data_IF_603959405038
#
_entry.id   IF_603959405038
#
_cell.length_a   1.000
_cell.length_b   1.000
_cell.length_c   1.000
_cell.angle_alpha   90.00
_cell.angle_beta   90.00
_cell.angle_gamma   90.00
#
_symmetry.space_group_name_H-M   'P 1'
#
loop_
_entity.id
_entity.type
_entity.pdbx_description
1 polymer ?
#
# COMPACT_ATOMS: atom_id res chain seq x y z
N UNK A 1 -33.51 -2.24 17.66
CA UNK A 1 -32.71 -1.18 16.52
C UNK A 1 -33.41 -0.63 15.30
N UNK A 2 -34.18 0.61 15.37
CA UNK A 2 -35.12 0.30 14.04
C UNK A 2 -33.89 1.09 13.11
N UNK A 3 -33.79 0.79 12.23
CA UNK A 3 -33.14 0.89 10.35
C UNK A 3 -33.55 1.93 9.36
N UNK A 4 -34.35 2.88 10.09
CA UNK A 4 -35.19 3.84 9.00
C UNK A 4 -34.93 3.91 7.63
N UNK A 5 -33.29 3.79 7.29
CA UNK A 5 -32.91 4.00 5.93
C UNK A 5 -32.39 2.75 5.18
N UNK A 6 -32.93 2.19 6.09
CA UNK A 6 -32.21 0.34 5.41
C UNK A 6 -32.48 0.01 3.60
N UNK A 7 -33.80 0.88 3.72
CA UNK A 7 -34.57 0.85 2.25
C UNK A 7 -33.97 1.83 1.10
N UNK A 8 -32.53 2.86 1.46
CA UNK A 8 -32.14 4.25 0.97
C UNK A 8 -31.05 3.39 0.49
N UNK A 9 -30.76 4.08 -0.78
CA UNK A 9 -29.36 3.74 -1.93
C UNK A 9 -28.09 4.29 -0.70
N UNK A 10 -27.39 4.42 -1.85
CA UNK A 10 -26.13 4.75 -1.24
C UNK A 10 -25.97 6.16 -1.82
N UNK A 11 -26.30 6.61 -2.90
CA UNK A 11 -26.92 8.26 -3.41
C UNK A 11 -27.30 8.83 -2.61
N UNK A 12 -28.67 8.13 -1.92
CA UNK A 12 -29.69 9.21 -1.38
C UNK A 12 -28.83 9.03 0.22
N UNK A 13 -28.34 8.27 0.69
CA UNK A 13 -27.35 8.91 1.82
C UNK A 13 -26.60 9.59 2.09
N UNK A 14 -25.66 9.61 0.33
CA UNK A 14 -24.86 11.22 0.37
C UNK A 14 -25.48 12.50 0.16
N UNK A 15 -26.65 12.17 -0.42
CA UNK A 15 -27.61 13.39 -0.43
C UNK A 15 -28.14 13.63 0.80
N UNK A 16 -28.91 13.07 1.46
CA UNK A 16 -28.90 13.54 2.98
C UNK A 16 -27.56 13.98 4.16
N UNK A 17 -26.82 13.52 3.96
CA UNK A 17 -25.28 13.81 4.03
C UNK A 17 -25.21 15.63 4.03
N UNK A 18 -25.13 15.12 2.72
CA UNK A 18 -25.07 16.94 1.99
C UNK A 18 -25.90 18.22 2.65
N UNK A 19 -27.64 17.58 2.57
CA UNK A 19 -28.26 18.52 3.37
C UNK A 19 -28.59 18.63 4.51
N UNK A 20 -28.05 17.72 5.50
CA UNK A 20 -27.99 17.83 7.12
C UNK A 20 -26.50 17.59 7.71
N UNK A 21 -25.47 17.77 7.18
CA UNK A 21 -24.43 18.18 7.89
C UNK A 21 -24.17 19.28 8.92
N UNK A 22 -25.17 19.94 9.26
CA UNK A 22 -25.42 20.98 10.49
C UNK A 22 -26.51 19.85 11.59
N UNK A 23 -26.85 18.85 11.35
CA UNK A 23 -27.74 18.35 12.29
C UNK A 23 -26.99 16.76 13.21
N UNK A 24 -26.53 17.25 13.82
CA UNK A 24 -25.51 16.13 14.70
C UNK A 24 -26.97 14.76 15.15
N UNK A 25 -28.17 14.90 15.17
CA UNK A 25 -28.73 14.04 15.40
C UNK A 25 -29.66 13.08 14.20
N UNK A 26 -29.30 13.51 12.64
CA UNK A 26 -29.24 13.14 11.69
C UNK A 26 -28.01 12.29 11.42
N UNK A 27 -26.68 12.61 11.83
CA UNK A 27 -25.34 12.66 11.82
C UNK A 27 -25.20 11.11 12.41
N UNK A 28 -26.21 11.22 13.37
CA UNK A 28 -25.68 9.84 14.20
C UNK A 28 -26.91 8.92 13.36
N UNK A 29 -28.05 9.47 12.56
CA UNK A 29 -28.75 8.23 12.20
C UNK A 29 -27.92 7.75 10.57
N UNK A 30 -26.82 8.74 9.99
CA UNK A 30 -26.40 8.08 8.93
C UNK A 30 -25.19 7.31 9.43
N UNK A 31 -24.43 7.54 10.66
CA UNK A 31 -23.53 6.78 11.41
C UNK A 31 -24.15 4.94 11.40
N UNK A 32 -25.22 5.60 12.12
CA UNK A 32 -25.31 3.37 12.69
C UNK A 32 -26.02 2.94 11.18
N UNK A 33 -26.48 3.68 10.30
CA UNK A 33 -27.09 2.79 9.15
C UNK A 33 -25.41 2.45 8.10
N UNK A 34 -24.80 3.49 7.74
CA UNK A 34 -23.69 3.21 7.23
C UNK A 34 -22.51 2.07 8.28
N UNK A 35 -22.53 1.90 9.37
CA UNK A 35 -22.08 0.88 9.92
C UNK A 35 -21.95 -0.67 9.75
N UNK A 36 -23.54 -0.82 9.16
CA UNK A 36 -23.49 -2.12 8.55
C UNK A 36 -23.75 -2.66 7.51
N UNK A 37 -23.06 -1.38 6.51
CA UNK A 37 -22.97 -1.33 5.02
C UNK A 37 -21.43 -1.48 4.60
N UNK A 38 -21.04 -2.55 4.29
CA UNK A 38 -19.27 -2.80 3.67
C UNK A 38 -18.87 -2.34 1.96
N UNK A 39 -19.54 -1.56 2.06
CA UNK A 39 -19.06 -0.86 0.38
C UNK A 39 -18.24 -0.01 0.54
N UNK A 40 -17.55 -0.20 -0.60
CA UNK A 40 -16.34 1.11 -0.49
C UNK A 40 -16.53 2.80 -0.58
N UNK A 41 -17.83 2.95 -0.70
CA UNK A 41 -18.20 4.03 -1.12
C UNK A 41 -19.36 4.58 0.31
N UNK A 42 -19.81 3.40 0.83
CA UNK A 42 -20.28 3.56 2.42
C UNK A 42 -19.53 3.86 3.55
N UNK A 43 -17.99 3.04 3.44
CA UNK A 43 -16.93 3.37 4.33
C UNK A 43 -16.77 4.55 4.08
N UNK A 44 -16.72 5.49 2.87
CA UNK A 44 -16.05 7.05 2.87
C UNK A 44 -16.88 7.70 3.40
N UNK A 45 -18.32 7.64 3.32
CA UNK A 45 -19.41 8.25 3.42
C UNK A 45 -19.22 8.47 5.31
N UNK A 46 -19.35 6.53 5.78
CA UNK A 46 -19.22 6.42 7.40
C UNK A 46 -18.13 7.59 7.89
N UNK A 47 -16.80 7.90 7.32
CA UNK A 47 -15.06 8.48 7.45
C UNK A 47 -15.77 9.74 7.77
N UNK A 48 -16.87 10.48 6.42
CA UNK A 48 -17.21 11.75 6.38
C UNK A 48 -17.87 12.37 7.90
N UNK A 49 -19.17 11.10 8.27
CA UNK A 49 -19.69 11.42 9.21
C UNK A 49 -19.27 11.79 10.52
N UNK A 50 -18.20 10.91 10.88
CA UNK A 50 -17.40 10.51 12.01
C UNK A 50 -16.72 11.89 12.10
N UNK A 51 -16.33 12.35 10.82
CA UNK A 51 -14.97 13.46 11.11
C UNK A 51 -16.38 14.94 11.43
N UNK A 52 -17.10 15.10 10.53
CA UNK A 52 -18.30 16.15 11.15
C UNK A 52 -18.52 15.73 12.51
N UNK A 53 -19.02 14.85 12.97
CA UNK A 53 -19.61 14.56 14.48
C UNK A 53 -18.22 14.97 15.61
N UNK A 54 -16.82 14.78 14.97
CA UNK A 54 -16.09 14.95 15.75
C UNK A 54 -15.77 16.76 15.76
N UNK A 55 -16.50 17.46 14.98
CA UNK A 55 -16.72 18.94 14.92
C UNK A 55 -14.97 19.03 13.85
N UNK A 56 -14.73 18.26 13.22
CA UNK A 56 -13.50 18.51 11.94
C UNK A 56 -14.56 18.86 10.62
N UNK A 57 -14.25 20.18 10.07
CA UNK A 57 -14.44 20.96 9.16
C UNK A 57 -14.00 19.48 8.48
N UNK A 58 -15.51 19.25 7.10
CA UNK A 58 -15.29 18.56 6.09
C UNK A 58 -14.59 19.43 4.78
N UNK A 59 -13.58 19.87 5.12
CA UNK A 59 -12.43 20.11 4.21
C UNK A 59 -13.12 18.90 3.07
N UNK A 60 -14.16 18.84 1.76
CA UNK A 60 -13.93 18.01 0.65
C UNK A 60 -12.96 17.39 0.61
N UNK A 61 -12.00 16.93 0.68
CA UNK A 61 -10.94 16.10 -0.29
C UNK A 61 -11.31 15.54 -1.31
N UNK A 62 -11.42 16.45 -2.64
CA UNK A 62 -11.88 15.92 -3.40
C UNK A 62 -10.88 14.67 -3.63
N UNK A 63 -11.70 13.72 -4.17
CA UNK A 63 -11.13 12.15 -4.34
C UNK A 63 -9.99 12.52 -5.43
N UNK A 64 -10.57 13.51 -6.46
CA UNK A 64 -10.13 13.75 -7.57
C UNK A 64 -8.48 13.95 -7.66
N UNK A 65 -7.75 14.51 -6.48
CA UNK A 65 -5.96 14.68 -6.08
C UNK A 65 -5.52 13.82 -5.60
N UNK A 66 -5.90 12.34 -5.65
CA UNK A 66 -5.31 11.92 -5.32
C UNK A 66 -4.61 10.47 -6.66
N UNK A 67 -5.38 11.30 -7.70
CA UNK A 67 -4.98 10.85 -9.06
C UNK A 67 -4.90 12.09 -10.29
N UNK A 68 -4.84 13.14 -9.74
CA UNK A 68 -4.31 14.43 -10.42
C UNK A 68 -3.16 14.77 -10.19
N UNK A 69 -2.83 14.32 -11.90
CA UNK A 69 -1.59 14.84 -12.18
C UNK A 69 -0.93 16.55 -11.84
N UNK A 70 -0.71 16.63 -10.63
CA UNK A 70 -0.19 17.67 -10.11
C UNK A 70 1.54 18.14 -10.81
N UNK A 71 1.19 19.46 -11.49
CA UNK A 71 3.01 19.20 -12.27
C UNK A 71 3.83 19.44 -10.69
N UNK A 72 4.98 19.10 -11.01
CA UNK A 72 5.35 19.12 -9.66
C UNK A 72 6.05 20.49 -9.41
N UNK A 73 5.31 21.33 -8.00
CA UNK A 73 5.97 22.61 -7.60
C UNK A 73 6.75 22.24 -6.67
N UNK A 74 7.99 22.86 -7.11
CA UNK A 74 9.15 22.93 -6.47
C UNK A 74 9.39 22.85 -4.62
N UNK A 75 9.31 21.91 -3.84
CA UNK A 75 9.32 21.88 -2.90
C UNK A 75 11.12 22.10 -2.64
N UNK A 76 11.51 23.57 -2.37
CA UNK A 76 12.84 23.86 -1.81
C UNK A 76 12.81 23.14 -0.52
N UNK A 77 13.82 21.99 -0.40
CA UNK A 77 14.19 21.77 0.58
C UNK A 77 15.44 22.28 0.57
N UNK A 78 16.21 22.86 1.24
CA UNK A 78 17.76 23.18 1.63
C UNK A 78 18.62 22.22 0.67
N UNK A 79 19.47 22.89 -0.37
CA UNK A 79 20.67 22.17 -0.96
C UNK A 79 21.92 22.12 -0.17
N UNK A 80 21.75 20.75 -0.12
CA UNK A 80 23.09 20.24 0.64
C UNK A 80 23.44 19.72 -0.71
N UNK A 81 24.53 20.14 -1.46
CA UNK A 81 25.02 19.58 -2.55
C UNK A 81 25.15 18.28 -2.93
N UNK A 82 23.72 17.53 -2.85
CA UNK A 82 23.92 15.66 -3.45
C UNK A 82 24.14 16.00 -4.75
N UNK A 83 25.16 16.05 -5.33
CA UNK A 83 25.89 15.05 -6.54
C UNK A 83 24.70 14.45 -6.76
N UNK A 84 24.18 14.42 -7.90
CA UNK A 84 23.34 14.02 -8.75
C UNK A 84 23.98 12.23 -8.90
N UNK A 85 23.61 11.46 -7.67
CA UNK A 85 23.12 10.09 -8.06
C UNK A 85 22.20 10.09 -8.71
N UNK A 86 22.77 9.05 -10.20
CA UNK A 86 21.08 8.60 -11.13
C UNK A 86 20.14 8.06 -10.16
N UNK A 87 19.09 8.43 -10.59
CA UNK A 87 18.21 7.05 -10.42
C UNK A 87 18.83 5.63 -10.62
N UNK A 88 18.96 4.87 -9.54
CA UNK A 88 19.05 3.41 -9.31
C UNK A 88 18.09 2.31 -10.36
N UNK A 89 18.15 2.80 -11.86
CA UNK A 89 18.27 1.27 -12.45
C UNK A 89 18.69 0.42 -11.82
N UNK A 90 17.51 -0.27 -11.43
CA UNK A 90 18.40 -1.91 -10.77
C UNK A 90 19.76 -2.16 -11.63
N UNK A 91 21.07 -1.83 -11.54
CA UNK A 91 22.11 -1.86 -11.82
C UNK A 91 21.97 -3.62 -11.63
N UNK A 92 21.28 -4.55 -12.38
CA UNK A 92 21.49 -5.88 -12.30
C UNK A 92 22.64 -6.20 -13.22
N UNK A 93 23.60 -5.88 -11.95
CA UNK A 93 25.22 -6.51 -12.82
C UNK A 93 25.34 -8.02 -12.08
N UNK A 94 24.18 -8.53 -11.46
CA UNK A 94 24.12 -9.95 -11.11
C UNK A 94 24.13 -10.73 -12.57
N UNK A 95 24.80 -11.39 -12.85
CA UNK A 95 24.53 -12.32 -13.96
C UNK A 95 23.58 -13.90 -13.63
N UNK A 96 23.08 -14.38 -14.16
CA UNK A 96 22.21 -15.67 -14.43
C UNK A 96 22.98 -16.65 -13.23
N UNK A 97 24.56 -17.13 -13.37
CA UNK A 97 24.93 -17.50 -12.18
C UNK A 97 25.33 -17.49 -10.94
N UNK A 98 25.25 -15.81 -10.86
CA UNK A 98 25.13 -15.48 -9.53
C UNK A 98 23.71 -15.38 -8.97
N UNK A 99 22.50 -15.41 -10.07
CA UNK A 99 21.40 -15.61 -9.27
C UNK A 99 21.14 -16.90 -8.86
N UNK A 100 21.75 -18.08 -9.98
CA UNK A 100 21.09 -19.59 -9.13
C UNK A 100 21.79 -19.24 -8.15
N UNK A 101 22.79 -19.00 -7.55
CA UNK A 101 24.10 -19.31 -6.71
C UNK A 101 23.41 -18.37 -5.38
N UNK A 102 22.25 -17.10 -5.28
CA UNK A 102 21.56 -16.68 -4.27
C UNK A 102 20.31 -17.15 -4.29
N UNK A 103 19.59 -17.34 -4.86
CA UNK A 103 18.23 -18.64 -4.91
C UNK A 103 18.80 -19.84 -4.57
N UNK A 104 20.05 -20.38 -4.53
CA UNK A 104 20.15 -21.39 -4.09
C UNK A 104 19.74 -22.89 -4.93
N UNK A 105 19.31 -22.50 -6.39
CA UNK A 105 18.80 -23.40 -7.63
C UNK A 105 19.72 -23.63 -8.44
N UNK A 106 19.46 -24.52 -9.09
CA UNK A 106 20.47 -24.79 -10.39
C UNK A 106 19.51 -24.08 -11.47
N UNK A 107 20.42 -24.32 -12.48
CA UNK A 107 19.70 -24.20 -14.07
C UNK A 107 18.85 -25.06 -14.57
N UNK A 108 18.72 -26.25 -14.44
CA UNK A 108 17.79 -27.47 -14.18
C UNK A 108 16.49 -27.18 -13.83
N UNK A 109 16.62 -26.13 -12.26
CA UNK A 109 15.59 -26.32 -11.27
C UNK A 109 14.01 -25.66 -12.50
N UNK A 110 12.97 -26.47 -12.08
CA UNK A 110 12.25 -25.90 -12.72
C UNK A 110 11.40 -23.95 -12.27
N UNK A 111 10.69 -23.39 -12.66
CA UNK A 111 10.30 -21.90 -12.02
C UNK A 111 9.72 -21.83 -10.95
N UNK A 112 9.06 -22.78 -10.45
CA UNK A 112 8.21 -23.03 -9.44
C UNK A 112 8.98 -23.37 -7.66
N UNK A 113 10.49 -24.00 -8.52
CA UNK A 113 11.09 -23.75 -6.99
C UNK A 113 12.35 -22.67 -7.01
N UNK A 114 12.38 -22.04 -8.05
CA UNK A 114 13.27 -20.25 -8.04
C UNK A 114 12.11 -19.67 -7.24
N UNK A 115 10.87 -19.54 -7.53
CA UNK A 115 9.48 -18.88 -7.08
C UNK A 115 9.89 -19.21 -5.70
N UNK A 116 9.84 -20.55 -4.85
CA UNK A 116 9.45 -21.27 -3.72
C UNK A 116 10.81 -20.80 -2.91
N UNK A 117 11.57 -20.64 -3.74
CA UNK A 117 13.17 -20.20 -2.50
C UNK A 117 13.34 -18.46 -2.64
N UNK A 118 12.92 -17.96 -3.31
CA UNK A 118 12.19 -16.63 -3.33
C UNK A 118 11.33 -16.22 -2.21
N UNK A 119 9.99 -17.35 -2.28
CA UNK A 119 9.08 -16.36 -1.29
C UNK A 119 9.73 -16.78 0.00
N UNK A 120 10.41 -18.39 0.26
CA UNK A 120 11.17 -18.51 1.50
C UNK A 120 12.12 -17.43 1.94
N UNK A 121 13.27 -17.07 1.11
CA UNK A 121 13.72 -15.85 1.47
C UNK A 121 12.89 -14.75 1.97
N UNK A 122 11.89 -14.11 1.47
CA UNK A 122 10.91 -13.09 1.92
C UNK A 122 10.59 -13.37 2.69
N UNK A 123 10.00 -14.36 3.05
CA UNK A 123 9.08 -15.22 4.31
C UNK A 123 10.16 -14.81 5.36
N UNK A 124 10.89 -15.30 5.76
CA UNK A 124 11.94 -15.38 6.45
C UNK A 124 12.46 -13.81 7.55
N UNK A 125 12.75 -13.04 6.30
CA UNK A 125 12.87 -11.38 6.20
C UNK A 125 11.36 -10.34 6.87
N UNK A 126 10.33 -11.05 7.04
CA UNK A 126 9.40 -10.37 7.30
C UNK A 126 9.16 -9.97 8.75
N UNK A 127 8.84 -8.57 8.70
CA UNK A 127 9.01 -7.48 9.82
C UNK A 127 8.54 -8.34 11.83
N UNK A 128 7.23 -9.33 11.33
CA UNK A 128 6.64 -10.12 12.44
C UNK A 128 7.74 -10.97 13.15
N UNK A 129 8.65 -11.57 12.17
CA UNK A 129 9.34 -12.71 12.25
C UNK A 129 11.37 -11.74 12.81
N UNK A 130 11.19 -11.00 12.50
CA UNK A 130 12.03 -9.91 12.59
C UNK A 130 12.18 -9.24 14.11
N UNK A 131 11.09 -8.87 14.58
CA UNK A 131 10.81 -8.78 15.93
C UNK A 131 11.75 -8.96 17.20
N UNK A 132 12.02 -10.59 17.49
CA UNK A 132 12.71 -11.33 18.16
C UNK A 132 13.99 -11.61 17.77
N UNK A 133 14.68 -10.96 16.74
CA UNK A 133 15.91 -11.18 16.30
C UNK A 133 17.00 -10.31 16.39
N UNK A 134 18.18 -10.48 16.77
CA UNK A 134 19.06 -9.45 16.66
C UNK A 134 19.06 -8.45 15.68
N UNK A 135 19.95 -6.75 15.88
CA UNK A 135 19.76 -6.12 14.84
C UNK A 135 20.53 -6.86 13.53
N UNK A 136 21.78 -7.12 13.90
CA UNK A 136 22.66 -8.05 12.84
C UNK A 136 21.89 -8.92 11.93
N UNK A 137 21.25 -9.93 12.91
CA UNK A 137 20.70 -10.67 12.30
C UNK A 137 19.21 -10.16 11.07
N UNK A 138 18.75 -8.96 11.70
CA UNK A 138 17.37 -8.30 10.91
C UNK A 138 17.99 -7.87 9.69
N UNK A 139 19.23 -7.56 9.84
CA UNK A 139 19.87 -6.55 8.75
C UNK A 139 20.46 -7.54 7.77
N UNK A 140 20.90 -8.94 8.13
CA UNK A 140 21.28 -9.77 7.30
C UNK A 140 20.12 -10.40 6.31
N UNK A 141 19.08 -10.57 7.26
CA UNK A 141 17.47 -11.32 6.40
C UNK A 141 17.08 -10.09 5.85
N UNK A 142 16.81 -9.51 5.72
CA UNK A 142 16.99 -8.13 4.91
C UNK A 142 18.00 -8.42 3.62
N UNK A 143 19.00 -8.41 3.90
CA UNK A 143 19.69 -8.45 2.25
C UNK A 143 19.84 -9.37 2.12
N UNK A 144 19.10 -10.63 2.61
CA UNK A 144 18.79 -11.74 2.23
C UNK A 144 17.75 -11.71 0.76
N UNK A 145 16.75 -11.32 1.49
CA UNK A 145 15.27 -11.49 1.18
C UNK A 145 15.31 -10.23 -0.24
N UNK A 146 16.33 -9.14 -0.56
CA UNK A 146 16.73 -7.98 -1.15
C UNK A 146 17.65 -8.83 -2.52
N UNK A 147 18.26 -9.83 -2.32
CA UNK A 147 19.29 -10.12 -2.79
C UNK A 147 18.60 -11.57 -3.66
N UNK A 148 17.42 -12.52 -2.84
CA UNK A 148 16.16 -12.70 -4.01
C UNK A 148 15.94 -12.48 -4.57
N UNK A 149 14.88 -11.57 -4.31
CA UNK A 149 13.84 -10.37 -5.00
C UNK A 149 15.08 -9.72 -6.37
N UNK A 150 16.10 -9.40 -6.37
CA UNK A 150 16.81 -9.11 -7.26
C UNK A 150 17.71 -10.35 -8.42
N UNK A 151 18.04 -11.65 -7.12
CA UNK A 151 17.97 -12.84 -8.25
C UNK A 151 16.87 -13.53 -9.36
N UNK A 152 15.62 -12.89 -8.24
CA UNK A 152 14.52 -13.44 -9.40
C UNK A 152 13.88 -12.92 -10.87
N UNK A 153 14.26 -11.43 -10.11
CA UNK A 153 13.74 -10.45 -11.72
C UNK A 153 15.37 -10.58 -12.83
N UNK A 154 16.60 -11.08 -12.53
CA UNK A 154 17.27 -11.57 -13.40
C UNK A 154 16.81 -12.75 -14.09
N UNK A 155 16.06 -14.15 -13.22
CA UNK A 155 16.05 -14.86 -14.35
C UNK A 155 14.83 -14.50 -14.96
N UNK A 156 13.67 -13.68 -13.92
CA UNK A 156 12.46 -13.30 -15.10
C UNK A 156 12.71 -12.77 -15.83
N UNK A 157 13.88 -11.65 -16.47
CA UNK A 157 14.62 -11.08 -17.83
C UNK A 157 15.08 -12.12 -18.84
N UNK A 158 15.92 -12.92 -18.30
CA UNK A 158 16.64 -14.32 -19.04
C UNK A 158 15.61 -14.95 -19.43
N UNK A 159 14.20 -15.22 -19.20
CA UNK A 159 12.92 -15.85 -20.00
C UNK A 159 12.68 -15.21 -20.44
N UNK A 160 12.50 -13.52 -20.65
CA UNK A 160 11.49 -12.94 -21.85
C UNK A 160 12.69 -12.64 -23.11
N UNK A 161 14.22 -12.74 -22.99
CA UNK A 161 14.74 -12.75 -23.87
C UNK A 161 14.72 -13.81 -24.70
#
# INVERSE_FOLDING_TARGET
>A
MSRPLIQKRIDELEAMFDAEKGDPDALRLLENELAFRSVPRATTLLNKVKRVLAGGTVAEAKQDELFAHRPPVAVQVPLMPIKPTSSPKPVISMTIDEALKVLKVTASTGWEAVEQSRRDAVERARPDRLTSLSETKRRTLREDARSANAAYLVMLQARKA
#
